data_IF_593573842339
#
_entry.id   IF_593573842339
#
_cell.length_a   1.000
_cell.length_b   1.000
_cell.length_c   1.000
_cell.angle_alpha   90.00
_cell.angle_beta   90.00
_cell.angle_gamma   90.00
#
_symmetry.space_group_name_H-M   'P 1'
#
loop_
_entity.id
_entity.type
_entity.pdbx_description
1 polymer ?
#
# COMPACT_ATOMS: atom_id res chain seq x y z
N UNK A 1 10.91 -7.91 24.64
CA UNK A 1 10.99 -7.03 22.74
C UNK A 1 12.16 -6.59 22.65
N UNK A 2 12.92 -6.74 21.17
CA UNK A 2 14.16 -6.09 20.27
C UNK A 2 13.78 -4.59 20.21
N UNK A 3 14.93 -3.77 20.35
CA UNK A 3 14.51 -2.51 20.49
C UNK A 3 14.01 -1.62 19.17
N UNK A 4 14.25 -2.99 18.08
CA UNK A 4 13.84 -2.14 16.82
C UNK A 4 12.28 -2.24 16.94
N UNK A 5 11.84 -3.63 17.55
CA UNK A 5 10.28 -3.68 17.29
C UNK A 5 9.79 -3.09 18.44
N UNK A 6 10.41 -2.75 19.50
CA UNK A 6 9.58 -1.64 20.51
C UNK A 6 9.54 -0.08 19.76
N UNK A 7 10.82 0.36 19.03
CA UNK A 7 10.44 1.51 18.52
C UNK A 7 8.87 1.52 17.32
N UNK A 8 9.35 0.23 16.47
CA UNK A 8 7.84 0.12 15.42
C UNK A 8 6.42 0.27 15.93
N UNK A 9 6.69 -0.90 17.06
CA UNK A 9 5.27 -0.30 18.19
C UNK A 9 4.93 1.01 18.26
N UNK A 10 5.84 1.18 19.27
CA UNK A 10 5.41 2.95 19.63
C UNK A 10 5.27 4.09 19.07
N UNK A 11 5.83 3.80 17.85
CA UNK A 11 5.50 4.54 16.29
C UNK A 11 3.97 4.60 16.04
N UNK A 12 3.42 2.70 15.40
CA UNK A 12 2.55 2.66 15.92
C UNK A 12 1.20 2.76 16.52
N UNK A 13 1.26 2.63 18.03
CA UNK A 13 0.84 2.94 19.02
C UNK A 13 0.56 4.70 19.02
N UNK A 14 1.54 5.79 18.45
CA UNK A 14 1.56 6.85 18.77
C UNK A 14 0.85 7.53 18.12
N UNK A 15 0.40 7.22 16.14
CA UNK A 15 -0.19 6.92 15.39
C UNK A 15 -1.64 6.60 15.66
N UNK A 16 -2.16 5.95 16.64
CA UNK A 16 -3.34 5.29 16.41
C UNK A 16 -4.07 6.40 17.64
N UNK A 17 -5.64 6.08 17.39
CA UNK A 17 -6.38 7.21 18.47
C UNK A 17 -6.28 6.35 19.89
N UNK A 18 -6.93 7.57 21.27
CA UNK A 18 -6.37 7.36 22.34
C UNK A 18 -7.11 5.65 22.66
N UNK A 19 -8.20 5.51 22.34
CA UNK A 19 -9.03 4.26 22.67
C UNK A 19 -8.53 3.13 22.28
N UNK A 20 -7.87 2.78 21.23
CA UNK A 20 -7.25 2.03 20.32
C UNK A 20 -6.00 1.35 20.99
N UNK A 21 -4.98 2.59 21.40
CA UNK A 21 -4.06 2.87 22.13
C UNK A 21 -3.98 2.08 23.39
N UNK A 22 -4.89 2.27 24.45
CA UNK A 22 -5.16 1.79 25.40
C UNK A 22 -5.86 0.75 25.57
N UNK A 23 -6.54 0.04 24.55
CA UNK A 23 -7.13 -1.77 24.19
C UNK A 23 -5.76 -2.37 24.28
N UNK A 24 -4.87 -1.78 23.31
CA UNK A 24 -3.69 -2.83 22.91
C UNK A 24 -2.86 -2.92 24.33
N UNK A 25 -2.61 -1.58 24.90
CA UNK A 25 -1.36 -1.59 25.90
C UNK A 25 -1.79 -2.57 27.19
N UNK A 26 -3.57 -2.75 27.09
CA UNK A 26 -3.77 -3.69 28.40
C UNK A 26 -3.88 -4.96 28.16
N UNK A 27 -3.09 -5.22 27.36
CA UNK A 27 -3.38 -6.73 26.53
C UNK A 27 -1.82 -7.31 27.17
N UNK A 28 -0.73 -6.59 26.94
CA UNK A 28 0.41 -6.53 26.99
C UNK A 28 0.79 -6.94 28.08
N UNK A 29 2.57 -7.61 28.32
CA UNK A 29 2.79 -7.65 30.06
C UNK A 29 3.21 -6.25 30.37
N UNK A 30 3.12 -6.12 31.55
CA UNK A 30 3.30 -4.52 32.42
C UNK A 30 4.45 -3.91 32.40
N UNK A 31 5.70 -4.51 32.06
CA UNK A 31 6.70 -4.00 31.62
C UNK A 31 6.48 -3.89 30.09
N UNK A 32 6.30 -4.32 29.15
CA UNK A 32 6.38 -4.10 27.93
C UNK A 32 5.35 -2.99 27.62
N UNK A 33 4.33 -2.92 28.10
CA UNK A 33 3.31 -1.54 28.66
C UNK A 33 3.77 -0.44 28.29
N UNK A 34 4.92 -0.50 30.10
CA UNK A 34 5.43 0.67 30.23
C UNK A 34 6.13 1.39 29.46
N UNK A 35 6.73 0.74 28.59
CA UNK A 35 7.80 0.86 27.68
C UNK A 35 7.76 1.38 26.38
N UNK A 36 6.24 0.63 25.78
CA UNK A 36 5.52 1.75 24.65
C UNK A 36 4.93 2.36 25.27
N UNK A 37 4.24 3.01 26.02
CA UNK A 37 3.69 4.10 26.84
C UNK A 37 5.04 5.13 26.47
N UNK A 38 5.82 5.17 27.38
CA UNK A 38 6.82 5.87 27.83
C UNK A 38 7.56 6.58 25.98
N UNK A 39 7.56 5.66 25.12
CA UNK A 39 8.13 5.45 24.00
C UNK A 39 7.06 6.32 22.87
N UNK A 40 5.61 6.11 22.66
CA UNK A 40 4.54 6.87 22.51
C UNK A 40 4.51 8.21 23.14
N UNK A 41 4.56 8.43 24.30
CA UNK A 41 4.35 9.31 24.56
C UNK A 41 5.10 10.56 23.87
N UNK A 42 6.94 10.11 24.12
CA UNK A 42 7.73 10.82 23.31
C UNK A 42 7.77 11.09 21.88
N UNK A 43 7.35 10.19 21.68
CA UNK A 43 6.67 10.39 19.95
C UNK A 43 5.49 11.39 19.84
N UNK A 44 4.84 11.51 20.36
CA UNK A 44 3.67 12.78 20.29
C UNK A 44 3.90 13.64 20.75
N UNK A 45 5.17 13.79 21.81
CA UNK A 45 5.22 15.24 22.51
C UNK A 45 6.39 15.87 21.52
N UNK A 46 6.72 15.02 19.96
CA UNK A 46 7.77 15.54 18.77
C UNK A 46 7.23 16.18 17.92
N UNK A 47 5.67 16.15 17.66
CA UNK A 47 5.17 16.69 16.87
C UNK A 47 3.91 15.73 16.31
N UNK A 48 2.95 15.73 15.21
CA UNK A 48 2.09 14.99 14.71
C UNK A 48 2.72 13.79 13.82
N UNK A 49 2.61 12.95 14.63
CA UNK A 49 3.08 11.46 13.93
C UNK A 49 1.58 11.53 12.89
N UNK A 50 1.95 11.03 12.07
CA UNK A 50 0.84 11.22 10.82
C UNK A 50 1.32 9.74 10.59
N UNK A 51 -0.14 9.09 9.61
CA UNK A 51 -0.07 7.61 8.99
C UNK A 51 0.97 7.76 7.77
N UNK A 52 1.56 8.61 7.35
CA UNK A 52 2.58 8.35 6.43
C UNK A 52 3.98 8.57 7.07
N UNK A 53 4.32 8.93 7.91
CA UNK A 53 5.54 9.20 8.79
C UNK A 53 5.94 7.54 9.34
N UNK A 54 4.58 6.95 9.68
CA UNK A 54 4.44 5.12 10.06
C UNK A 54 4.79 4.66 9.07
N UNK A 55 4.50 4.81 7.90
CA UNK A 55 4.58 4.12 6.25
C UNK A 55 5.98 4.14 6.49
N UNK A 56 6.83 5.19 6.31
CA UNK A 56 8.20 5.33 5.71
C UNK A 56 9.45 5.03 6.49
N UNK A 57 9.04 4.76 7.94
CA UNK A 57 9.74 4.21 9.00
C UNK A 57 9.68 2.23 9.20
N UNK A 58 8.21 2.16 8.73
CA UNK A 58 8.35 0.79 8.10
C UNK A 58 8.53 0.16 7.08
N UNK A 59 8.61 0.97 6.46
CA UNK A 59 9.73 0.71 4.60
C UNK A 59 11.36 0.90 4.68
N UNK A 60 11.76 1.66 5.36
CA UNK A 60 13.47 1.24 5.54
C UNK A 60 13.83 0.27 6.42
N UNK A 61 12.91 -0.78 6.71
CA UNK A 61 13.48 -1.87 7.87
C UNK A 61 13.45 -3.22 7.08
N UNK A 62 12.58 -2.83 5.70
CA UNK A 62 12.30 -3.93 4.57
C UNK A 62 13.39 -4.61 3.35
N UNK A 63 14.23 -5.07 3.72
CA UNK A 63 15.62 -5.33 2.73
C UNK A 63 14.91 -6.68 1.51
N UNK A 64 13.71 -6.28 1.30
CA UNK A 64 13.21 -6.70 0.35
C UNK A 64 11.71 -6.86 -0.74
N UNK A 65 11.92 -5.13 -1.33
CA UNK A 65 11.49 -4.68 -2.42
C UNK A 65 11.20 -6.17 -3.41
N UNK A 66 9.69 -6.92 -3.23
CA UNK A 66 9.65 -7.70 -3.76
C UNK A 66 8.30 -7.07 -3.87
N UNK A 67 8.14 -6.97 -5.76
CA UNK A 67 6.35 -6.06 -6.55
C UNK A 67 5.45 -7.12 -6.04
N UNK A 68 4.77 -7.11 -5.58
CA UNK A 68 3.68 -7.44 -5.24
C UNK A 68 3.07 -8.69 -6.57
N UNK A 69 2.60 -9.83 -6.43
CA UNK A 69 2.65 -10.78 -8.10
C UNK A 69 1.37 -9.92 -8.19
N UNK A 70 1.62 -9.66 -9.39
CA UNK A 70 0.65 -8.98 -10.31
C UNK A 70 -0.82 -10.11 -11.04
N UNK A 71 -2.01 -9.66 -11.03
CA UNK A 71 -2.98 -10.61 -11.98
C UNK A 71 -2.55 -10.87 -13.52
N UNK A 72 -3.17 -12.25 -13.98
CA UNK A 72 -2.48 -12.35 -15.42
C UNK A 72 -2.66 -10.88 -16.65
N UNK A 73 -2.17 -10.52 -17.16
CA UNK A 73 -1.80 -9.62 -18.01
C UNK A 73 -3.21 -9.08 -18.37
N UNK A 74 -4.13 -9.91 -19.18
CA UNK A 74 -5.39 -9.45 -19.49
C UNK A 74 -6.22 -9.24 -18.71
N UNK A 75 -6.29 -9.77 -17.33
CA UNK A 75 -7.11 -9.76 -16.32
C UNK A 75 -6.75 -7.71 -15.52
N UNK A 76 -5.58 -7.63 -15.63
CA UNK A 76 -5.09 -6.62 -15.58
C UNK A 76 -5.19 -5.51 -15.81
N UNK A 77 -5.27 -5.68 -17.51
CA UNK A 77 -5.48 -4.47 -18.16
C UNK A 77 -7.03 -3.98 -18.01
N UNK A 78 -7.63 -5.02 -18.07
CA UNK A 78 -8.96 -4.85 -17.85
C UNK A 78 -9.59 -4.04 -16.66
N UNK A 79 -9.26 -4.27 -15.31
CA UNK A 79 -9.23 -3.78 -14.02
C UNK A 79 -8.66 -2.37 -14.51
N UNK A 80 -7.82 -2.26 -14.87
CA UNK A 80 -7.15 -0.73 -14.86
C UNK A 80 -7.75 0.40 -16.60
N UNK A 81 -9.17 -0.48 -16.63
CA UNK A 81 -9.81 0.44 -17.83
C UNK A 81 -10.74 1.76 -17.26
N UNK A 82 -10.96 1.27 -16.14
CA UNK A 82 -11.87 2.22 -15.96
C UNK A 82 -11.37 2.86 -14.49
N UNK A 83 -9.77 2.71 -14.33
CA UNK A 83 -9.03 3.97 -13.40
C UNK A 83 -8.77 5.18 -13.83
N UNK A 84 -8.48 6.08 -12.90
CA UNK A 84 -8.18 7.18 -13.78
C UNK A 84 -6.41 7.07 -13.91
N UNK A 85 -6.09 7.84 -14.73
CA UNK A 85 -4.55 7.62 -15.31
C UNK A 85 -3.68 7.56 -14.23
N UNK A 86 -3.56 8.65 -13.07
CA UNK A 86 -2.48 8.04 -11.84
C UNK A 86 -2.79 7.25 -11.33
N UNK A 87 -4.27 6.34 -11.14
CA UNK A 87 -4.05 4.96 -10.02
C UNK A 87 -3.59 3.95 -11.01
N UNK A 88 -3.98 3.89 -12.83
CA UNK A 88 -3.45 3.21 -13.42
C UNK A 88 -1.82 2.80 -13.41
N UNK A 89 -1.41 4.16 -13.50
CA UNK A 89 0.10 4.25 -13.73
C UNK A 89 0.45 4.02 -12.31
N UNK A 90 -0.13 4.11 -11.07
CA UNK A 90 0.28 3.48 -9.44
C UNK A 90 0.19 1.89 -9.42
N UNK A 91 -0.96 1.73 -9.96
CA UNK A 91 -0.87 0.00 -10.38
C UNK A 91 0.02 -0.94 -11.18
N UNK A 92 0.17 -0.22 -11.96
CA UNK A 92 1.36 -0.77 -12.83
C UNK A 92 3.14 -0.83 -12.38
N UNK A 93 3.36 0.67 -11.75
CA UNK A 93 4.58 1.07 -10.52
C UNK A 93 4.87 -0.23 -9.66
N UNK A 94 3.17 -1.06 -8.57
CA UNK A 94 3.36 -1.19 -7.54
C UNK A 94 3.34 -2.66 -7.99
N UNK A 95 2.84 -3.88 -9.03
CA UNK A 95 2.99 -4.97 -9.32
C UNK A 95 3.55 -5.35 -10.99
N UNK A 96 3.01 -4.44 -11.56
CA UNK A 96 3.78 -4.88 -13.28
C UNK A 96 4.69 -3.60 -13.60
N UNK A 97 5.51 -2.87 -13.62
CA UNK A 97 6.46 -2.34 -14.38
C UNK A 97 6.36 -2.26 -15.76
N UNK A 98 6.63 -3.38 -15.69
CA UNK A 98 7.62 -3.75 -17.41
C UNK A 98 6.10 -4.25 -18.34
N UNK A 99 4.73 -4.17 -17.83
CA UNK A 99 3.34 -3.97 -18.18
C UNK A 99 2.96 -2.92 -18.85
N UNK A 100 3.48 -1.85 -18.55
CA UNK A 100 3.44 0.18 -19.10
C UNK A 100 3.31 0.15 -20.33
N UNK A 101 4.34 -0.62 -21.39
CA UNK A 101 4.06 -0.29 -22.93
C UNK A 101 2.94 -1.42 -23.49
N UNK A 102 2.90 -2.47 -22.67
CA UNK A 102 1.88 -3.14 -23.56
C UNK A 102 0.26 -2.91 -22.93
N UNK A 103 0.18 -2.45 -21.48
CA UNK A 103 -0.95 -1.30 -21.52
C UNK A 103 -1.49 -0.31 -22.64
N UNK A 104 -0.04 0.64 -22.54
CA UNK A 104 -0.62 1.98 -23.32
C UNK A 104 -0.89 1.15 -25.06
N UNK A 105 -0.12 0.27 -25.16
CA UNK A 105 -0.64 -0.30 -26.95
C UNK A 105 -2.33 -0.60 -27.09
N UNK A 106 -2.76 -0.88 -25.68
CA UNK A 106 -4.31 -1.39 -25.51
C UNK A 106 -5.40 -0.36 -25.38
N UNK A 107 -4.58 0.83 -25.47
CA UNK A 107 -5.20 2.26 -25.12
C UNK A 107 -5.35 3.39 -26.08
N UNK A 108 -6.04 4.68 -25.81
CA UNK A 108 -6.17 5.09 -26.42
C UNK A 108 -5.18 6.28 -26.53
N UNK A 109 -4.73 6.58 -27.38
CA UNK A 109 -3.60 7.34 -27.59
C UNK A 109 -3.12 8.63 -26.20
N UNK A 110 -4.23 9.34 -25.96
CA UNK A 110 -4.40 9.97 -24.84
C UNK A 110 -4.45 9.50 -23.90
N UNK A 111 -5.22 8.43 -23.18
CA UNK A 111 -5.32 7.76 -21.93
C UNK A 111 -3.57 7.11 -21.58
N UNK A 112 -2.78 6.78 -23.11
CA UNK A 112 -1.52 6.38 -22.88
C UNK A 112 -0.45 7.47 -22.36
N UNK A 113 -0.99 8.36 -23.36
CA UNK A 113 -0.21 9.77 -22.85
C UNK A 113 0.27 9.97 -21.25
N UNK A 114 -1.54 10.41 -20.70
CA UNK A 114 -1.81 10.65 -19.54
C UNK A 114 -1.07 9.60 -18.28
N UNK A 115 -1.37 8.63 -18.62
CA UNK A 115 -0.62 7.33 -17.67
C UNK A 115 0.66 7.12 -17.82
N UNK A 116 1.23 7.18 -19.12
CA UNK A 116 3.19 7.26 -19.25
C UNK A 116 3.13 8.80 -18.56
N UNK A 117 2.97 10.22 -18.48
CA UNK A 117 3.28 11.21 -17.67
C UNK A 117 3.08 10.94 -16.45
N UNK A 118 2.27 10.40 -15.77
CA UNK A 118 1.87 10.03 -14.40
C UNK A 118 2.88 8.95 -13.66
N UNK A 119 3.05 7.86 -14.64
CA UNK A 119 4.12 6.81 -14.48
C UNK A 119 5.59 7.20 -14.32
N UNK A 120 5.87 8.57 -14.96
CA UNK A 120 6.90 8.87 -15.03
C UNK A 120 7.06 10.13 -13.57
N UNK A 121 6.27 10.69 -12.53
CA UNK A 121 6.09 10.93 -11.98
C UNK A 121 6.19 10.45 -10.78
N UNK A 122 5.62 9.18 -11.07
CA UNK A 122 5.68 8.57 -9.26
C UNK A 122 7.47 8.02 -9.09
N UNK A 123 7.61 7.62 -8.04
CA UNK A 123 8.90 7.39 -7.03
C UNK A 123 9.47 5.77 -8.15
N UNK A 124 10.41 5.56 -8.22
CA UNK A 124 10.81 4.57 -8.80
C UNK A 124 10.42 2.98 -8.31
N UNK A 125 10.29 2.90 -6.68
CA UNK A 125 9.37 2.19 -6.00
C UNK A 125 8.81 2.51 -5.22
N UNK A 126 7.65 1.99 -5.27
CA UNK A 126 6.40 2.18 -3.94
C UNK A 126 7.13 1.76 -2.61
N UNK A 127 5.98 1.85 -1.66
CA UNK A 127 6.11 1.28 -0.26
C UNK A 127 5.62 -0.16 -0.41
N UNK A 128 6.24 -1.32 0.08
CA UNK A 128 6.19 -2.51 -0.17
C UNK A 128 4.21 -2.51 0.39
N UNK A 129 4.20 -2.68 1.45
CA UNK A 129 2.99 -2.06 1.72
C UNK A 129 1.36 -1.95 0.92
N UNK A 130 1.88 -0.96 0.29
CA UNK A 130 0.91 -0.24 -0.59
C UNK A 130 0.96 -0.39 -1.41
N UNK A 131 2.11 -1.43 -2.55
CA UNK A 131 2.51 -1.79 -3.46
C UNK A 131 1.29 -3.23 -3.45
N UNK A 132 1.64 -3.94 -2.22
CA UNK A 132 0.64 -5.03 -1.72
C UNK A 132 -0.48 -4.79 -1.68
N UNK A 133 -1.35 -3.74 -1.15
CA UNK A 133 -2.38 -3.28 -0.88
C UNK A 133 -3.14 -2.92 -2.53
N UNK A 134 -2.40 -2.08 -3.45
CA UNK A 134 -2.35 -2.01 -4.83
C UNK A 134 -3.15 -3.56 -5.65
N UNK A 135 -2.20 -4.26 -5.12
CA UNK A 135 -2.19 -5.44 -5.83
C UNK A 135 -3.41 -6.32 -5.53
N UNK A 136 -3.78 -6.08 -4.29
CA UNK A 136 -4.96 -7.24 -3.55
C UNK A 136 -6.04 -6.34 -4.25
N UNK A 137 -5.63 -5.04 -4.54
CA UNK A 137 -7.19 -4.09 -4.89
C UNK A 137 -7.66 -4.48 -6.10
N UNK A 138 -6.23 -4.71 -7.08
CA UNK A 138 -6.17 -4.98 -8.43
C UNK A 138 -6.84 -6.40 -8.49
N UNK A 139 -6.45 -7.79 -7.96
CA UNK A 139 -7.15 -9.12 -7.75
C UNK A 139 -8.35 -9.11 -7.35
N UNK A 140 -8.96 -7.91 -6.33
CA UNK A 140 -9.84 -8.31 -5.85
C UNK A 140 -11.21 -7.74 -7.43
N UNK A 141 -10.58 -6.16 -8.45
CA UNK A 141 -11.12 -6.43 -9.14
C UNK A 141 -11.87 -6.94 -10.54
N UNK A 142 -10.48 -7.88 -10.84
CA UNK A 142 -10.60 -8.92 -11.65
C UNK A 142 -11.39 -9.78 -11.00
N UNK A 143 -11.61 -10.34 -10.06
CA UNK A 143 -12.04 -11.54 -9.90
C UNK A 143 -13.88 -10.62 -9.36
N UNK A 144 -14.17 -9.50 -9.27
CA UNK A 144 -15.20 -8.92 -9.61
C UNK A 144 -16.04 -8.75 -10.93
N UNK A 145 -14.91 -8.60 -12.20
CA UNK A 145 -15.53 -8.63 -13.46
C UNK A 145 -15.76 -9.70 -13.88
N UNK A 146 -15.08 -11.20 -13.62
CA UNK A 146 -15.69 -12.35 -14.01
C UNK A 146 -16.49 -12.76 -13.24
N UNK A 147 -16.75 -12.29 -12.20
CA UNK A 147 -18.59 -12.97 -11.42
C UNK A 147 -19.66 -11.91 -12.75
N UNK A 148 -19.43 -10.89 -12.46
CA UNK A 148 -20.22 -10.00 -13.50
C UNK A 148 -20.51 -11.01 -15.29
N UNK A 149 -19.70 -11.69 -15.59
CA UNK A 149 -19.64 -11.96 -16.85
C UNK A 149 -20.06 -13.05 -16.82
N UNK A 150 -19.93 -14.19 -15.37
CA UNK A 150 -20.85 -15.39 -15.30
C UNK A 150 -22.39 -15.49 -14.96
N UNK A 151 -22.71 -14.08 -14.80
CA UNK A 151 -24.16 -13.88 -14.65
C UNK A 151 -24.86 -13.14 -15.88
N UNK A 152 -24.30 -12.84 -16.93
CA UNK A 152 -24.62 -12.08 -17.96
C UNK A 152 -25.10 -13.45 -18.81
N UNK A 153 -24.55 -14.69 -19.19
CA UNK A 153 -24.37 -16.03 -19.43
C UNK A 153 -25.81 -16.81 -18.95
N UNK A 154 -26.81 -16.46 -17.81
CA UNK A 154 -27.45 -17.21 -17.51
C UNK A 154 -28.84 -16.54 -18.00
#
# INVERSE_FOLDING_TARGET
>A
MNPLEARKAALALAAMHRSDRAWILRRLPADEAAQLRSMSRKLRSMGEVTPELVSCVQEELDDGSVYAVPPPPQELLLALRDLSPYWAATALRACAPDHLDMYAANCTPERAASVRACFECLPDRLPKGYAHAVAERMHARTSANDAVREGSES
#
